data_IF_845297464558
#
_entry.id   IF_845297464558
#
_cell.length_a   1.000
_cell.length_b   1.000
_cell.length_c   1.000
_cell.angle_alpha   90.00
_cell.angle_beta   90.00
_cell.angle_gamma   90.00
#
_symmetry.space_group_name_H-M   'P 1'
#
loop_
_entity.id
_entity.type
_entity.pdbx_description
1 polymer ?
#
# COMPACT_ATOMS: atom_id res chain seq x y z
N UNK A 1 -14.97 -12.41 18.44
CA UNK A 1 -14.92 -12.13 16.79
C UNK A 1 -13.69 -11.20 17.15
N UNK A 2 -12.11 -11.36 16.36
CA UNK A 2 -11.56 -9.86 16.03
C UNK A 2 -10.80 -10.57 14.43
N UNK A 3 -11.31 -11.55 13.87
CA UNK A 3 -10.99 -11.80 12.24
C UNK A 3 -11.37 -10.79 11.46
N UNK A 4 -11.74 -9.96 11.58
CA UNK A 4 -12.74 -8.87 10.89
C UNK A 4 -11.71 -7.65 10.46
N UNK A 5 -11.02 -6.76 11.09
CA UNK A 5 -9.49 -6.05 10.82
C UNK A 5 -8.95 -6.27 10.24
N UNK A 6 -8.06 -7.75 10.41
CA UNK A 6 -6.89 -7.85 9.60
C UNK A 6 -7.02 -8.19 8.05
N UNK A 7 -8.33 -8.60 7.68
CA UNK A 7 -8.99 -8.69 6.39
C UNK A 7 -8.81 -7.48 5.23
N UNK A 8 -9.48 -6.29 6.51
CA UNK A 8 -9.86 -4.77 6.18
C UNK A 8 -8.13 -4.30 6.06
N UNK A 9 -7.20 -4.61 6.84
CA UNK A 9 -5.94 -4.00 7.01
C UNK A 9 -5.11 -4.89 5.85
N UNK A 10 -5.10 -5.76 5.45
CA UNK A 10 -4.61 -6.51 4.20
C UNK A 10 -4.71 -6.12 3.29
N UNK A 11 -6.34 -5.42 2.83
CA UNK A 11 -6.91 -4.84 1.75
C UNK A 11 -6.33 -3.50 1.25
N UNK A 12 -6.06 -2.70 2.82
CA UNK A 12 -5.53 -1.30 2.32
C UNK A 12 -4.37 -1.93 1.92
N UNK A 13 -3.43 -2.24 2.47
CA UNK A 13 -1.97 -2.45 2.13
C UNK A 13 -1.78 -2.99 0.84
N UNK A 14 -2.34 -3.73 0.24
CA UNK A 14 -2.22 -4.40 -1.23
C UNK A 14 -3.12 -3.02 -1.84
N UNK A 15 -3.93 -2.23 -1.97
CA UNK A 15 -4.85 -1.28 -2.61
C UNK A 15 -3.43 -0.05 -2.87
N UNK A 16 -2.87 0.16 -1.19
CA UNK A 16 -1.98 1.17 -1.57
C UNK A 16 -0.70 0.53 -2.53
N UNK A 17 -0.31 -0.39 -1.88
CA UNK A 17 0.67 -0.90 -2.85
C UNK A 17 0.35 -1.09 -4.45
N UNK A 18 -0.16 -1.48 -4.53
CA UNK A 18 -0.76 -1.60 -6.53
C UNK A 18 -0.86 0.11 -6.61
N UNK A 19 -1.32 1.22 -5.81
CA UNK A 19 -1.64 2.66 -6.28
C UNK A 19 0.04 2.84 -6.40
N UNK A 20 1.03 2.62 -5.48
CA UNK A 20 2.60 2.88 -5.58
C UNK A 20 3.03 2.27 -6.80
N UNK A 21 2.84 0.93 -7.27
CA UNK A 21 3.44 0.28 -8.17
C UNK A 21 2.74 0.87 -9.62
N UNK A 22 1.36 1.15 -9.52
CA UNK A 22 1.34 2.05 -10.89
C UNK A 22 1.44 3.65 -10.89
N UNK A 23 1.98 4.13 -10.08
CA UNK A 23 3.18 5.30 -10.02
C UNK A 23 4.36 5.33 -10.56
N UNK A 24 4.91 4.41 -10.12
CA UNK A 24 6.47 4.13 -9.79
C UNK A 24 7.07 4.73 -8.86
N UNK A 25 8.54 4.71 -9.01
CA UNK A 25 9.17 5.22 -8.14
C UNK A 25 9.09 6.54 -7.98
N UNK A 26 8.94 6.78 -6.69
CA UNK A 26 8.99 8.04 -6.28
C UNK A 26 7.04 8.97 -5.95
N UNK A 27 6.04 7.94 -5.94
CA UNK A 27 4.67 8.50 -5.30
C UNK A 27 4.85 9.00 -3.77
N UNK A 28 4.60 10.39 -4.04
CA UNK A 28 4.37 11.60 -2.96
C UNK A 28 3.38 10.95 -1.85
N UNK A 29 3.53 11.39 -0.91
CA UNK A 29 2.42 10.82 0.30
C UNK A 29 1.43 11.37 0.22
N UNK A 30 1.43 13.09 -0.52
CA UNK A 30 0.25 13.09 -0.90
C UNK A 30 -1.04 12.75 -1.47
N UNK A 31 0.15 11.83 -2.47
CA UNK A 31 -0.68 11.09 -3.62
C UNK A 31 -1.59 10.13 -2.73
N UNK A 32 -1.49 9.47 -1.58
CA UNK A 32 -1.67 8.49 -0.86
C UNK A 32 -3.16 9.33 -0.49
N UNK A 33 -2.93 10.39 0.16
CA UNK A 33 -4.30 10.93 0.74
C UNK A 33 -5.07 11.48 0.16
N UNK A 34 -5.05 11.21 -1.20
CA UNK A 34 -5.98 11.75 -2.26
C UNK A 34 -6.59 10.23 -2.14
N UNK A 35 -6.73 8.92 -1.75
CA UNK A 35 -7.54 7.62 -1.85
C UNK A 35 -7.40 7.01 -0.65
N UNK A 36 -6.70 7.49 0.27
CA UNK A 36 -6.74 7.05 1.35
C UNK A 36 -6.41 8.00 2.60
N UNK A 37 -7.52 7.61 3.76
CA UNK A 37 -7.20 8.18 5.24
C UNK A 37 -5.48 8.83 5.48
N UNK A 38 -5.99 9.86 6.36
CA UNK A 38 -4.34 10.02 7.14
C UNK A 38 -3.53 8.88 7.80
N UNK A 39 -4.87 8.38 8.72
CA UNK A 39 -4.58 7.38 9.35
C UNK A 39 -4.20 6.10 8.81
N UNK A 40 -4.86 5.48 7.95
CA UNK A 40 -4.40 4.35 6.84
C UNK A 40 -3.05 4.40 6.46
N UNK A 41 -2.76 5.72 5.82
CA UNK A 41 -1.62 6.14 4.98
C UNK A 41 -0.23 5.94 6.08
N UNK A 42 -0.87 6.31 7.54
CA UNK A 42 0.18 6.69 8.15
C UNK A 42 0.66 5.14 8.73
N UNK A 43 -0.47 4.12 9.06
CA UNK A 43 -0.06 2.85 9.60
C UNK A 43 0.35 1.93 8.40
N UNK A 44 0.00 2.26 6.78
CA UNK A 44 0.29 0.99 5.76
C UNK A 44 1.15 1.51 5.12
N UNK A 45 1.91 2.60 5.03
CA UNK A 45 2.45 3.15 4.05
C UNK A 45 3.85 2.21 4.03
N UNK A 46 4.35 1.75 4.82
CA UNK A 46 5.64 1.29 5.14
C UNK A 46 5.36 0.20 4.40
N UNK A 47 4.12 -0.71 5.09
CA UNK A 47 4.12 -2.20 4.72
C UNK A 47 3.74 -2.41 3.01
N UNK A 48 3.02 -1.19 2.49
CA UNK A 48 2.44 -0.90 1.24
C UNK A 48 3.88 -0.86 0.02
N UNK A 49 4.85 -0.13 0.83
CA UNK A 49 6.36 0.32 0.07
C UNK A 49 6.96 -0.88 -0.48
N UNK A 50 7.07 -1.90 0.97
CA UNK A 50 7.99 -3.06 0.86
C UNK A 50 6.99 -4.27 -0.29
N UNK A 51 5.76 -4.11 -0.01
CA UNK A 51 5.05 -4.70 -0.79
C UNK A 51 5.12 -4.30 -2.41
N UNK A 52 4.86 -3.57 -2.44
CA UNK A 52 5.04 -2.93 -3.91
C UNK A 52 6.82 -2.97 -4.44
N UNK A 53 7.52 -3.04 -3.68
CA UNK A 53 9.12 -3.57 -4.50
C UNK A 53 8.80 -4.92 -4.46
N UNK A 54 8.82 -5.81 -3.31
CA UNK A 54 8.31 -6.74 -3.24
C UNK A 54 7.74 -7.73 -4.55
N UNK A 55 6.50 -6.75 -4.91
CA UNK A 55 5.85 -7.20 -6.85
C UNK A 55 6.42 -6.18 -7.60
N UNK A 56 7.37 -5.69 -7.66
CA UNK A 56 7.66 -4.97 -8.91
C UNK A 56 9.81 -5.87 -8.73
N UNK A 57 9.92 -6.75 -8.37
CA UNK A 57 11.55 -7.10 -8.08
C UNK A 57 11.14 -8.41 -9.09
N UNK A 58 9.64 -8.87 -8.51
CA UNK A 58 9.29 -10.11 -8.73
C UNK A 58 8.46 -10.40 -10.44
N UNK A 59 8.31 -8.99 -10.58
CA UNK A 59 8.05 -8.91 -12.21
C UNK A 59 9.46 -8.73 -13.58
N UNK A 60 10.79 -8.59 -12.49
CA UNK A 60 11.91 -8.24 -13.46
C UNK A 60 12.86 -9.54 -13.24
N UNK A 61 12.49 -10.59 -12.80
CA UNK A 61 12.78 -12.28 -12.75
C UNK A 61 12.65 -13.17 -13.85
#
# INVERSE_FOLDING_TARGET
MHKTNQKADDKIIRDMADTMRRYGEGMPRETLLLHFTQEEVSRFETKARDLAMQLSSRAAA
#
